data_IF_534359594834
#
_entry.id   IF_534359594834
#
_cell.length_a   1.000
_cell.length_b   1.000
_cell.length_c   1.000
_cell.angle_alpha   90.00
_cell.angle_beta   90.00
_cell.angle_gamma   90.00
#
_symmetry.space_group_name_H-M   'P 1'
#
loop_
_entity.id
_entity.type
_entity.pdbx_description
1 polymer ?
#
# COMPACT_ATOMS: atom_id res chain seq x y z
N UNK A 1 -15.91 -14.47 -10.21
CA UNK A 1 -15.74 -13.03 -11.19
C UNK A 1 -16.83 -12.23 -11.36
N UNK A 2 -18.29 -12.69 -11.29
CA UNK A 2 -19.24 -12.26 -11.32
C UNK A 2 -19.61 -10.92 -9.76
N UNK A 3 -19.38 -11.49 -8.62
CA UNK A 3 -19.55 -11.04 -7.26
C UNK A 3 -18.52 -9.23 -7.96
N UNK A 4 -17.50 -9.93 -8.00
CA UNK A 4 -16.29 -8.27 -8.28
C UNK A 4 -16.32 -7.76 -9.21
N UNK A 5 -17.07 -7.55 -9.98
CA UNK A 5 -17.17 -6.55 -11.25
C UNK A 5 -18.52 -6.18 -10.61
N UNK A 6 -19.50 -6.66 -9.86
CA UNK A 6 -20.53 -5.57 -9.11
C UNK A 6 -19.56 -4.94 -8.50
N UNK A 7 -19.05 -5.19 -7.55
CA UNK A 7 -18.08 -4.38 -6.38
C UNK A 7 -17.42 -3.47 -7.16
N UNK A 8 -16.79 -3.68 -7.99
CA UNK A 8 -16.32 -2.50 -9.27
C UNK A 8 -16.90 -1.52 -9.59
N UNK A 9 -18.16 -2.11 -10.14
CA UNK A 9 -18.99 -1.25 -10.81
C UNK A 9 -19.81 -0.27 -9.72
N UNK A 10 -19.42 -0.36 -8.34
CA UNK A 10 -19.75 0.43 -7.29
C UNK A 10 -18.74 1.19 -6.84
N UNK A 11 -17.52 1.36 -7.62
CA UNK A 11 -16.44 2.11 -7.14
C UNK A 11 -16.42 3.37 -8.09
N UNK A 12 -17.40 3.70 -9.22
CA UNK A 12 -16.91 4.57 -10.12
C UNK A 12 -17.51 5.89 -9.77
N UNK A 13 -16.97 7.17 -10.24
CA UNK A 13 -16.24 8.29 -9.54
C UNK A 13 -18.10 9.22 -9.42
N UNK A 14 -19.04 8.76 -9.84
CA UNK A 14 -20.36 9.81 -9.10
C UNK A 14 -20.65 9.92 -8.10
N UNK A 15 -20.13 8.94 -6.91
CA UNK A 15 -20.90 9.12 -5.77
C UNK A 15 -19.88 10.10 -4.89
N UNK A 16 -20.49 10.90 -4.06
CA UNK A 16 -20.22 11.48 -3.36
C UNK A 16 -20.04 11.22 -1.85
N UNK A 17 -18.46 11.24 -2.03
CA UNK A 17 -17.16 10.75 -1.25
C UNK A 17 -16.84 11.43 -0.25
N UNK A 18 -17.80 12.49 0.54
CA UNK A 18 -17.46 13.66 1.70
C UNK A 18 -17.06 12.95 2.92
N UNK A 19 -17.32 12.09 3.26
CA UNK A 19 -17.38 11.51 4.48
C UNK A 19 -15.96 10.49 4.40
N UNK A 20 -14.13 11.02 5.34
CA UNK A 20 -13.12 10.08 5.36
C UNK A 20 -13.66 8.82 5.16
N UNK A 21 -14.66 8.40 7.34
CA UNK A 21 -14.99 6.79 7.08
C UNK A 21 -15.46 6.06 5.52
N UNK A 22 -15.96 6.40 5.01
CA UNK A 22 -16.50 5.82 4.04
C UNK A 22 -15.49 5.19 2.82
N UNK A 23 -14.36 7.16 2.80
CA UNK A 23 -12.95 6.13 2.10
C UNK A 23 -12.34 5.58 2.55
N UNK A 24 -12.01 4.90 3.71
CA UNK A 24 -11.04 4.51 4.75
C UNK A 24 -11.96 3.14 4.51
N UNK A 25 -13.22 3.00 4.61
CA UNK A 25 -14.15 1.74 4.47
C UNK A 25 -13.82 0.95 2.90
N UNK A 26 -13.99 2.17 1.76
CA UNK A 26 -14.03 0.94 0.39
C UNK A 26 -12.47 0.89 -0.38
N UNK A 27 -11.18 1.69 0.58
CA UNK A 27 -10.24 1.66 0.38
C UNK A 27 -9.38 0.29 1.53
N UNK A 28 -10.03 -0.24 2.41
CA UNK A 28 -9.48 -1.10 3.07
C UNK A 28 -10.33 -1.88 2.06
N UNK A 29 -11.33 -2.64 1.55
CA UNK A 29 -11.72 -3.16 0.59
C UNK A 29 -11.23 -3.36 -0.25
N UNK A 30 -10.70 -2.28 -1.01
CA UNK A 30 -9.88 -2.37 -2.31
C UNK A 30 -8.14 -3.42 -2.02
N UNK A 31 -7.62 -2.86 -1.12
CA UNK A 31 -6.53 -3.65 -0.67
C UNK A 31 -6.42 -5.03 -0.20
N UNK A 32 -7.76 -5.16 0.60
CA UNK A 32 -7.85 -6.50 1.28
C UNK A 32 -8.28 -7.61 -0.07
N UNK A 33 -8.92 -7.29 -0.96
CA UNK A 33 -9.23 -7.76 -2.62
C UNK A 33 -8.15 -7.93 -2.93
N UNK A 34 -6.95 -6.84 -3.50
CA UNK A 34 -5.92 -6.64 -3.82
C UNK A 34 -5.18 -7.91 -3.42
N UNK A 35 -4.48 -7.76 -1.97
CA UNK A 35 -3.73 -8.74 -1.45
C UNK A 35 -4.45 -10.27 -1.38
N UNK A 36 -4.89 -10.49 -1.33
CA UNK A 36 -5.76 -11.74 -1.42
C UNK A 36 -5.77 -12.20 -2.47
N UNK A 37 -5.85 -11.44 -3.48
CA UNK A 37 -5.60 -12.36 -4.89
C UNK A 37 -4.32 -12.38 -5.50
N UNK A 38 -3.30 -11.42 -5.42
CA UNK A 38 -1.75 -11.79 -5.45
C UNK A 38 -1.49 -12.75 -4.10
N UNK A 39 -1.46 -13.22 -3.02
CA UNK A 39 -1.40 -14.02 -2.74
C UNK A 39 -1.71 -15.43 -2.57
N UNK A 40 -3.37 -15.31 -3.39
CA UNK A 40 -3.72 -16.92 -3.80
C UNK A 40 -3.01 -17.17 -4.97
N UNK A 41 -2.49 -15.80 -6.04
CA UNK A 41 -1.87 -16.40 -7.16
C UNK A 41 -0.12 -16.84 -7.05
N UNK A 42 0.13 -16.46 -5.83
CA UNK A 42 1.78 -16.94 -5.21
C UNK A 42 1.50 -18.05 -4.99
N UNK A 43 0.73 -18.12 -4.07
CA UNK A 43 0.52 -19.75 -3.40
C UNK A 43 -0.07 -20.97 -4.65
N UNK A 44 -0.36 -20.45 -5.56
CA UNK A 44 -0.55 -21.50 -6.48
C UNK A 44 0.65 -21.87 -7.47
N UNK A 45 1.57 -20.14 -7.52
CA UNK A 45 2.90 -20.04 -8.59
C UNK A 45 4.03 -21.60 -7.81
N UNK A 46 3.81 -21.22 -6.45
CA UNK A 46 5.11 -22.00 -5.24
C UNK A 46 4.27 -23.96 -5.68
N UNK A 47 2.88 -23.75 -5.22
CA UNK A 47 2.90 -25.07 -5.69
C UNK A 47 2.19 -26.05 -6.72
N UNK A 48 3.13 -25.20 -7.71
CA UNK A 48 3.29 -25.88 -9.35
C UNK A 48 4.53 -25.68 -9.58
N UNK A 49 5.42 -25.27 -8.46
CA UNK A 49 7.21 -24.86 -8.42
C UNK A 49 7.48 -24.30 -10.08
N UNK A 50 6.76 -23.19 -10.27
CA UNK A 50 6.59 -22.33 -11.24
C UNK A 50 7.57 -20.66 -10.88
N UNK A 51 8.27 -20.34 -11.90
CA UNK A 51 8.61 -19.05 -10.89
C UNK A 51 7.23 -18.05 -11.76
N UNK A 52 7.04 -17.09 -10.82
CA UNK A 52 5.65 -16.36 -11.56
C UNK A 52 6.61 -15.50 -12.15
N UNK A 53 5.72 -15.53 -13.89
CA UNK A 53 5.95 -14.28 -14.34
C UNK A 53 5.35 -12.92 -13.94
N UNK A 54 5.30 -12.81 -13.10
CA UNK A 54 4.94 -11.02 -12.10
C UNK A 54 5.77 -10.44 -13.47
N UNK A 55 4.59 -9.30 -13.96
CA UNK A 55 4.68 -8.36 -14.80
C UNK A 55 6.36 -8.10 -14.88
N UNK A 56 6.66 -7.15 -15.84
CA UNK A 56 8.33 -6.83 -15.47
C UNK A 56 8.60 -5.72 -14.36
N UNK A 57 7.07 -4.98 -14.18
CA UNK A 57 6.57 -4.33 -12.63
C UNK A 57 6.03 -4.79 -11.59
N UNK A 58 6.66 -5.12 -10.55
CA UNK A 58 5.69 -6.07 -9.64
C UNK A 58 4.50 -5.31 -8.71
N UNK A 59 4.65 -3.53 -9.24
CA UNK A 59 3.06 -3.07 -8.94
C UNK A 59 2.43 -3.35 -9.76
N UNK A 60 2.16 -3.87 -11.07
CA UNK A 60 1.21 -4.20 -11.63
C UNK A 60 0.44 -4.55 -11.43
N UNK A 61 0.51 -5.72 -10.39
CA UNK A 61 -0.11 -7.01 -9.87
C UNK A 61 -1.13 -5.57 -8.74
N UNK A 62 -0.87 -4.66 -8.25
CA UNK A 62 -1.41 -3.84 -6.88
C UNK A 62 -2.15 -3.38 -7.31
N UNK A 63 -3.25 -3.08 -8.66
CA UNK A 63 -3.93 -2.07 -9.53
C UNK A 63 -4.75 -1.37 -8.64
N UNK A 64 -5.72 -2.33 -7.78
CA UNK A 64 -6.46 -1.62 -6.69
C UNK A 64 -6.03 -1.05 -5.14
N UNK A 65 -4.80 -1.63 -5.06
CA UNK A 65 -4.00 -0.37 -4.17
C UNK A 65 -3.69 0.44 -4.98
N UNK A 66 -3.28 1.19 -5.79
CA UNK A 66 -3.13 2.44 -6.72
C UNK A 66 -4.66 2.92 -6.63
N UNK A 67 -5.61 2.21 -6.63
CA UNK A 67 -7.09 2.93 -6.65
C UNK A 67 -7.72 3.28 -5.24
N UNK A 68 -7.09 2.52 -4.28
CA UNK A 68 -7.44 2.63 -2.81
C UNK A 68 -6.48 4.22 -2.77
N UNK A 69 -4.93 4.35 -2.93
CA UNK A 69 -3.77 5.60 -2.84
C UNK A 69 -4.91 7.06 -3.19
N UNK A 70 -5.09 6.44 -4.40
CA UNK A 70 -6.14 7.66 -5.12
C UNK A 70 -7.37 7.54 -4.38
N UNK A 71 -7.75 7.04 -3.94
CA UNK A 71 -9.17 7.45 -3.02
C UNK A 71 -9.09 8.02 -2.14
N UNK A 72 -7.73 7.99 -1.31
CA UNK A 72 -7.66 8.42 0.21
C UNK A 72 -6.67 9.77 -0.12
N UNK A 73 -6.19 10.03 -1.21
CA UNK A 73 -5.08 11.09 -1.44
C UNK A 73 -5.61 12.08 -2.20
N UNK A 74 -6.14 11.88 -2.68
CA UNK A 74 -6.41 12.15 -4.18
C UNK A 74 -5.24 12.38 -5.21
N UNK A 75 -4.18 11.41 -4.92
CA UNK A 75 -3.14 11.94 -5.92
C UNK A 75 -3.19 11.16 -7.20
N UNK A 76 -2.88 11.31 -8.32
CA UNK A 76 -3.10 10.76 -9.51
C UNK A 76 -1.36 10.21 -10.36
N UNK A 77 -1.48 9.26 -11.15
CA UNK A 77 -0.59 9.28 -12.03
C UNK A 77 1.11 8.95 -11.46
N UNK A 78 2.06 9.53 -11.54
CA UNK A 78 3.50 9.08 -11.22
C UNK A 78 3.91 10.14 -10.19
N UNK A 79 2.95 10.45 -8.74
CA UNK A 79 3.20 11.55 -7.81
C UNK A 79 4.20 10.63 -6.72
N UNK A 80 4.82 11.20 -6.30
CA UNK A 80 6.18 10.60 -5.63
C UNK A 80 4.95 10.31 -4.41
N UNK A 81 4.79 10.51 -3.86
CA UNK A 81 3.48 10.20 -2.44
C UNK A 81 3.28 8.75 -3.06
N UNK A 82 2.29 8.57 -4.10
CA UNK A 82 1.80 7.48 -4.57
C UNK A 82 3.31 6.21 -5.16
N UNK A 83 4.15 6.74 -5.39
CA UNK A 83 5.12 5.86 -5.52
C UNK A 83 5.29 5.46 -4.45
N UNK A 84 5.88 6.26 -3.70
CA UNK A 84 6.21 5.69 -2.19
C UNK A 84 5.32 4.88 -1.68
N UNK A 85 3.82 4.89 -1.42
CA UNK A 85 2.70 4.26 -0.86
C UNK A 85 2.61 3.01 -2.03
N UNK A 86 2.74 3.09 -2.93
CA UNK A 86 2.59 1.70 -4.02
C UNK A 86 4.11 0.97 -3.27
N UNK A 87 4.88 1.67 -3.22
CA UNK A 87 6.81 0.70 -2.96
C UNK A 87 6.33 -0.03 -1.31
N UNK A 88 5.75 0.68 -0.60
CA UNK A 88 5.38 0.28 0.70
C UNK A 88 4.53 -0.98 0.54
N UNK A 89 3.33 -0.38 -0.33
CA UNK A 89 2.12 -1.70 -0.13
C UNK A 89 3.01 -3.00 -0.58
N UNK A 90 3.81 -2.45 -1.88
CA UNK A 90 4.06 -3.77 -2.33
C UNK A 90 5.18 -5.07 -1.70
N UNK A 91 6.08 -3.99 -1.12
CA UNK A 91 7.46 -4.79 -0.31
C UNK A 91 6.65 -5.08 1.13
N UNK A 92 5.64 -4.55 1.59
CA UNK A 92 5.67 -5.08 2.90
C UNK A 92 5.09 -6.33 2.81
N UNK A 93 3.83 -6.17 1.57
CA UNK A 93 2.94 -7.73 1.29
C UNK A 93 4.16 -8.87 0.88
N UNK A 94 4.78 -8.82 0.41
CA UNK A 94 5.74 -9.58 -0.09
C UNK A 94 6.59 -10.00 1.25
N UNK A 95 7.00 -9.28 1.83
CA UNK A 95 7.88 -9.14 3.56
C UNK A 95 6.84 -10.00 4.14
N UNK A 96 5.84 -10.24 4.12
CA UNK A 96 4.52 -10.70 5.11
C UNK A 96 4.53 -11.91 4.11
N UNK A 97 4.25 -12.40 2.93
CA UNK A 97 4.41 -13.38 2.10
C UNK A 97 5.48 -14.80 2.70
N UNK A 98 6.66 -13.95 2.73
CA UNK A 98 7.70 -15.30 2.72
C UNK A 98 7.65 -15.86 4.31
N UNK A 99 7.33 -14.61 5.15
CA UNK A 99 7.31 -14.68 6.65
C UNK A 99 6.06 -15.67 7.10
N UNK A 100 5.23 -14.96 6.66
CA UNK A 100 4.00 -16.09 7.37
C UNK A 100 3.72 -17.13 6.96
N UNK A 101 3.08 -18.05 7.81
CA UNK A 101 2.70 -19.56 7.23
C UNK A 101 1.40 -19.51 6.63
N UNK A 102 1.17 -20.23 5.77
CA UNK A 102 0.35 -20.01 4.25
C UNK A 102 -1.46 -20.11 5.23
N UNK A 103 -1.50 -20.71 6.26
CA UNK A 103 -3.05 -20.89 6.90
C UNK A 103 -3.29 -19.61 7.62
N UNK A 104 -2.11 -18.44 7.52
CA UNK A 104 -2.70 -17.18 8.58
C UNK A 104 -1.90 -15.81 7.77
N UNK A 105 -1.87 -16.18 6.22
CA UNK A 105 -1.74 -14.84 5.14
C UNK A 105 -2.62 -14.68 5.03
N UNK A 106 -4.25 -14.27 5.18
CA UNK A 106 -5.43 -13.93 4.83
C UNK A 106 -5.26 -12.95 5.92
N UNK A 107 -4.90 -13.12 7.27
CA UNK A 107 -5.25 -12.54 8.48
C UNK A 107 -4.30 -11.56 8.21
N UNK A 108 -3.68 -11.70 7.92
CA UNK A 108 -1.93 -11.09 7.84
C UNK A 108 -2.29 -9.61 6.90
N UNK A 109 -2.82 -10.21 5.45
CA UNK A 109 -2.84 -9.35 4.27
C UNK A 109 -3.75 -8.46 4.79
N UNK A 110 -5.12 -8.71 6.04
CA UNK A 110 -6.14 -7.69 6.14
C UNK A 110 -5.74 -7.04 7.35
N UNK A 111 -4.84 -7.15 7.97
CA UNK A 111 -3.80 -6.45 8.74
C UNK A 111 -2.90 -5.21 7.82
N UNK A 112 -2.46 -5.93 6.57
CA UNK A 112 -1.57 -4.77 6.23
C UNK A 112 -2.53 -3.63 5.36
N UNK A 113 -3.78 -4.40 5.30
CA UNK A 113 -4.52 -3.24 4.31
C UNK A 113 -5.17 -2.13 5.55
N UNK A 114 -5.27 -2.65 6.51
CA UNK A 114 -5.73 -2.00 7.78
C UNK A 114 -5.08 -0.99 7.81
N UNK A 115 -3.51 -1.27 8.28
CA UNK A 115 -2.19 -0.62 8.63
C UNK A 115 -2.31 0.57 7.53
N UNK A 116 -2.12 0.63 6.29
CA UNK A 116 -2.00 1.13 5.10
C UNK A 116 -3.19 1.91 5.16
N UNK A 117 -4.49 1.51 5.28
CA UNK A 117 -5.16 2.66 5.19
C UNK A 117 -5.06 4.17 6.47
N UNK A 118 -4.92 3.47 7.69
CA UNK A 118 -4.55 4.68 8.47
C UNK A 118 -3.42 5.26 8.67
N UNK A 119 -2.32 4.98 8.30
CA UNK A 119 -1.31 5.60 7.04
C UNK A 119 -2.18 6.87 6.57
N UNK A 120 -2.46 6.05 5.31
CA UNK A 120 -2.92 7.24 4.30
C UNK A 120 -4.02 8.24 4.82
N UNK A 121 -4.58 7.83 5.98
CA UNK A 121 -5.76 9.13 6.50
C UNK A 121 -5.33 10.15 7.24
N UNK A 122 -3.63 9.79 7.80
CA UNK A 122 -3.11 10.62 8.30
C UNK A 122 -2.51 11.52 7.25
N UNK A 123 -2.01 10.91 5.95
CA UNK A 123 -1.13 11.89 4.95
C UNK A 123 -1.70 13.57 5.15
N UNK A 124 -3.03 13.99 5.07
CA UNK A 124 -3.67 15.13 5.06
C UNK A 124 -2.82 15.92 6.43
N UNK A 125 -2.91 15.12 7.30
CA UNK A 125 -2.34 15.84 8.44
C UNK A 125 -0.61 16.20 8.96
N UNK A 126 0.11 14.79 8.18
CA UNK A 126 1.61 15.13 7.91
C UNK A 126 1.99 15.82 7.23
N UNK A 127 1.42 15.71 5.85
CA UNK A 127 1.98 16.90 4.76
C UNK A 127 1.13 18.41 4.40
N UNK A 128 1.56 18.89 5.79
CA UNK A 128 1.07 20.05 6.22
C UNK A 128 2.25 21.26 5.78
N UNK A 129 3.63 20.95 5.35
CA UNK A 129 4.50 21.06 5.30
C UNK A 129 4.80 20.30 3.24
N UNK A 130 5.49 21.68 2.43
CA UNK A 130 5.50 20.56 1.12
C UNK A 130 6.56 19.46 1.16
N UNK A 131 5.95 18.35 0.58
CA UNK A 131 6.88 17.14 0.44
C UNK A 131 8.45 17.34 0.38
N UNK A 132 8.93 18.09 -0.53
CA UNK A 132 10.39 18.01 -0.33
C UNK A 132 11.18 19.29 0.80
N UNK A 133 10.07 19.76 1.03
CA UNK A 133 10.54 20.62 2.63
C UNK A 133 10.19 20.19 3.90
N UNK A 134 10.34 18.70 3.86
CA UNK A 134 10.23 17.91 5.01
C UNK A 134 9.13 17.45 5.37
N UNK A 135 7.65 17.20 4.43
CA UNK A 135 6.96 16.46 4.35
C UNK A 135 7.21 14.42 4.32
N UNK A 136 8.18 14.45 3.26
CA UNK A 136 8.57 13.41 2.85
C UNK A 136 9.11 12.37 4.49
N UNK A 137 9.47 13.43 5.40
CA UNK A 137 10.24 12.67 6.62
C UNK A 137 9.55 12.36 7.42
N UNK A 138 8.30 13.34 7.85
CA UNK A 138 7.42 13.50 8.13
C UNK A 138 6.47 11.97 8.35
N UNK A 139 6.16 11.62 6.83
CA UNK A 139 5.67 10.44 6.42
C UNK A 139 6.27 9.29 6.83
N UNK A 140 7.90 9.34 6.46
CA UNK A 140 8.74 7.70 6.81
C UNK A 140 8.40 7.87 8.33
N UNK A 141 8.28 9.01 9.41
CA UNK A 141 7.87 8.64 10.89
C UNK A 141 6.81 8.19 10.60
N UNK A 142 5.78 8.75 10.20
CA UNK A 142 4.58 8.23 10.80
C UNK A 142 4.69 6.52 9.94
N UNK A 143 5.46 6.29 8.94
CA UNK A 143 5.32 4.54 8.33
C UNK A 143 6.01 4.02 9.25
N UNK A 144 6.92 4.67 9.81
CA UNK A 144 7.90 3.25 10.84
C UNK A 144 7.03 3.55 12.29
N UNK A 145 6.16 4.11 12.74
CA UNK A 145 5.18 4.24 13.66
C UNK A 145 4.18 2.99 13.40
N UNK A 146 3.73 3.11 12.06
CA UNK A 146 2.68 1.79 11.41
C UNK A 146 3.62 0.48 11.33
N UNK A 147 5.29 0.72 11.14
CA UNK A 147 5.85 -0.37 10.72
C UNK A 147 7.25 -0.78 11.22
N UNK A 148 7.36 -0.40 12.55
CA UNK A 148 8.51 -0.25 13.65
C UNK A 148 10.19 -0.83 13.13
N UNK A 149 9.40 -2.09 11.89
CA UNK A 149 10.59 -2.67 11.53
C UNK A 149 11.21 -2.16 10.32
N UNK A 150 10.64 -1.25 9.65
CA UNK A 150 10.60 -0.22 8.68
C UNK A 150 9.45 -1.21 7.50
N UNK A 151 8.81 -2.39 7.56
CA UNK A 151 8.13 -2.94 6.64
C UNK A 151 9.20 -3.63 5.76
N UNK A 152 10.26 -2.93 5.29
CA UNK A 152 10.95 -3.90 3.79
C UNK A 152 12.21 -2.96 3.66
N UNK A 153 13.11 -3.41 3.18
CA UNK A 153 14.61 -2.96 3.24
C UNK A 153 14.34 -1.36 1.95
N UNK A 154 13.74 -1.52 1.26
CA UNK A 154 13.46 -0.23 0.63
C UNK A 154 13.05 0.91 1.70
N UNK A 155 12.46 0.90 2.40
CA UNK A 155 11.55 2.03 3.48
C UNK A 155 12.74 2.12 4.31
N UNK A 156 13.69 0.94 4.39
CA UNK A 156 14.74 1.24 6.00
C UNK A 156 15.66 1.54 4.78
N UNK A 157 16.37 1.72 3.49
CA UNK A 157 17.09 2.36 3.01
C UNK A 157 16.80 4.11 2.75
N UNK A 158 15.33 4.42 2.59
CA UNK A 158 14.76 5.59 2.44
C UNK A 158 14.89 6.55 3.71
N UNK A 159 14.52 6.03 4.56
CA UNK A 159 14.88 6.71 5.73
C UNK A 159 15.99 7.08 6.63
N UNK A 160 17.30 6.07 6.14
CA UNK A 160 18.68 6.09 6.11
C UNK A 160 19.20 7.14 5.57
N UNK A 161 18.57 7.57 4.10
CA UNK A 161 19.03 8.48 3.14
C UNK A 161 18.42 9.82 3.34
N UNK A 162 17.40 9.85 3.90
CA UNK A 162 17.27 11.02 4.65
C UNK A 162 17.37 11.76 5.62
N UNK A 163 17.85 10.93 6.85
CA UNK A 163 19.17 10.89 7.97
C UNK A 163 20.34 11.45 7.38
N UNK A 164 20.61 11.16 6.75
CA UNK A 164 22.07 11.04 6.20
C UNK A 164 22.03 12.99 5.98
N UNK A 165 21.58 13.46 4.74
CA UNK A 165 20.88 14.19 3.77
C UNK A 165 21.08 15.59 5.43
N UNK A 166 20.07 15.43 6.08
CA UNK A 166 20.33 16.19 7.77
C UNK A 166 21.41 16.38 8.35
N UNK A 167 22.55 15.36 8.07
CA UNK A 167 23.75 15.32 9.00
C UNK A 167 24.91 16.53 8.47
N UNK A 168 24.40 16.60 6.89
CA UNK A 168 25.18 17.34 5.85
C UNK A 168 24.66 18.81 5.45
N UNK A 169 23.57 19.42 6.10
CA UNK A 169 23.06 20.49 5.84
C UNK A 169 23.02 21.36 7.15
#
# INVERSE_FOLDING_TARGET
>A
MRTLNNELAMLTPDHDWTSIEKKKEKAKKLLSINFEFVGKQMALCDALETDIQFTQNPRDEFYLTDLAIELMTGAKGEDELKVYLEEVSCCTFFSLYHKTLAKDQVEAFKGLAHDLVELMAKLPLICNQDWNEGGKRAFLNELLKVFPDGGCEFIQKQFAMENNQQVLA
#
